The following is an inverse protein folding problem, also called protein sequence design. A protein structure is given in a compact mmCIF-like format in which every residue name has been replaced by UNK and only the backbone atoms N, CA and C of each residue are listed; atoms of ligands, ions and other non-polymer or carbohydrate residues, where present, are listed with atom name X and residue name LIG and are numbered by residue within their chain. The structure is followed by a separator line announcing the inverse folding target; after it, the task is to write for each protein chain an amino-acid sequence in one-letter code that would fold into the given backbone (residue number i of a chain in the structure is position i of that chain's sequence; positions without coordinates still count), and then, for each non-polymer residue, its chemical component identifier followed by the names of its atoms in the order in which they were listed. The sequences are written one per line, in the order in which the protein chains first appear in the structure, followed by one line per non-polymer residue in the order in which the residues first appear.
data_IF_650371104099
#
_entry.id   IF_650371104099
#
_cell.length_a   1.000
_cell.length_b   1.000
_cell.length_c   1.000
_cell.angle_alpha   90.00
_cell.angle_beta   90.00
_cell.angle_gamma   90.00
#
_symmetry.space_group_name_H-M   'P 1'
#
loop_
_entity.id
_entity.type
_entity.pdbx_description
1 polymer ?
#
# COMPACT_ATOMS: atom_id res chain seq x y z
N UNK A 1 -18.54 8.98 3.15
CA UNK A 1 -18.55 7.83 4.05
C UNK A 1 -19.53 7.64 4.98
N UNK A 2 -20.15 6.86 5.57
CA UNK A 2 -20.57 6.66 7.26
C UNK A 2 -19.34 6.96 7.85
N UNK A 3 -19.88 7.84 9.27
CA UNK A 3 -19.11 8.36 9.90
C UNK A 3 -18.76 6.80 10.61
N UNK A 4 -17.65 6.99 11.12
CA UNK A 4 -16.87 6.02 12.12
C UNK A 4 -16.24 4.72 11.41
N UNK A 5 -16.58 4.76 9.75
CA UNK A 5 -15.76 4.18 9.21
C UNK A 5 -14.37 3.85 9.07
N UNK A 6 -14.02 2.74 8.67
CA UNK A 6 -12.69 2.60 8.44
C UNK A 6 -12.24 2.80 7.05
N UNK A 7 -11.19 3.24 6.69
CA UNK A 7 -10.81 3.85 4.95
C UNK A 7 -9.82 3.08 5.12
N UNK A 8 -9.53 1.93 4.19
CA UNK A 8 -8.78 0.58 4.36
C UNK A 8 -7.43 1.93 2.35
N UNK A 9 -6.47 1.85 2.70
CA UNK A 9 -5.55 1.92 1.62
C UNK A 9 -4.84 0.79 1.41
N UNK A 10 -4.20 0.60 -0.13
CA UNK A 10 -3.15 -0.58 -0.16
C UNK A 10 -2.10 0.28 -0.69
N UNK A 11 -1.92 1.82 -0.77
CA UNK A 11 -1.05 2.71 -1.08
C UNK A 11 -0.93 4.27 -0.34
N UNK A 12 -0.27 4.83 -0.14
CA UNK A 12 -0.05 6.13 0.48
C UNK A 12 0.13 7.51 -0.30
N UNK A 13 -0.51 7.19 -1.53
CA UNK A 13 -1.22 7.81 -2.63
C UNK A 13 -1.44 9.31 -2.45
N UNK A 14 -2.66 8.75 -2.06
CA UNK A 14 -3.99 9.53 -1.98
C UNK A 14 -3.46 10.67 -0.37
N UNK A 15 -3.13 10.41 0.30
CA UNK A 15 -2.31 11.40 1.42
C UNK A 15 -1.20 12.16 0.96
N UNK A 16 -0.51 12.28 0.16
CA UNK A 16 0.33 12.59 -0.63
C UNK A 16 0.00 13.70 -1.63
N UNK A 17 -0.92 13.27 -2.16
CA UNK A 17 -2.10 14.17 -2.76
C UNK A 17 -2.81 15.39 -2.11
N UNK A 18 -3.55 14.93 -1.17
CA UNK A 18 -4.01 16.15 -0.11
C UNK A 18 -3.38 16.60 0.29
N UNK A 19 -2.00 16.17 0.73
CA UNK A 19 -0.96 17.19 1.06
C UNK A 19 -0.37 17.97 0.36
N UNK A 20 -0.56 17.63 -0.72
CA UNK A 20 0.23 18.80 -1.91
C UNK A 20 -1.09 19.85 -2.19
N UNK A 21 -2.38 20.08 -2.01
CA UNK A 21 -3.41 20.76 -2.00
C UNK A 21 -3.73 21.67 -0.39
N UNK A 22 -2.68 21.11 0.32
CA UNK A 22 -2.84 21.58 1.76
C UNK A 22 -4.69 21.17 2.24
N UNK A 23 -4.69 19.82 2.22
CA UNK A 23 -6.03 19.03 2.72
C UNK A 23 -5.30 17.60 3.30
N UNK A 24 -6.31 17.01 4.24
CA UNK A 24 -6.29 15.89 4.71
C UNK A 24 -7.39 15.10 5.05
N UNK A 25 -7.93 13.75 5.61
CA UNK A 25 -8.50 13.04 5.45
C UNK A 25 -9.67 13.60 6.67
N UNK A 26 -10.88 13.24 6.40
CA UNK A 26 -12.37 13.99 7.47
C UNK A 26 -11.72 13.31 9.13
N UNK A 27 -11.92 14.08 9.91
CA UNK A 27 -11.52 13.43 11.12
C UNK A 27 -12.89 12.39 11.71
N UNK A 28 -13.76 12.17 11.08
CA UNK A 28 -15.17 11.33 11.73
C UNK A 28 -14.66 9.86 10.67
N UNK A 29 -13.37 9.52 10.36
CA UNK A 29 -13.47 8.23 9.74
C UNK A 29 -12.17 7.51 10.36
N UNK A 30 -11.67 6.46 10.10
CA UNK A 30 -10.43 6.04 10.52
C UNK A 30 -9.78 5.80 9.78
N UNK A 31 -8.59 6.03 9.21
CA UNK A 31 -7.70 5.63 8.18
C UNK A 31 -6.25 5.28 8.23
N UNK A 32 -6.42 3.72 7.50
CA UNK A 32 -5.13 2.57 7.60
C UNK A 32 -4.85 2.36 6.18
N UNK A 33 -3.66 2.10 6.18
CA UNK A 33 -3.10 1.29 5.13
C UNK A 33 -2.47 0.00 4.94
N UNK A 34 -3.15 -0.53 4.30
CA UNK A 34 -1.83 -2.36 4.18
C UNK A 34 -1.34 -2.62 2.60
N UNK A 35 0.37 -1.91 2.66
CA UNK A 35 0.98 -1.98 1.33
C UNK A 35 1.64 -3.41 1.33
N UNK A 36 1.01 -4.06 0.25
CA UNK A 36 2.00 -5.07 -0.17
C UNK A 36 3.07 -4.85 -1.11
N UNK A 37 4.07 -5.36 -0.71
CA UNK A 37 5.40 -5.35 -1.59
C UNK A 37 5.64 -5.86 -2.99
N UNK A 38 4.67 -5.95 -3.23
CA UNK A 38 4.60 -7.05 -4.79
C UNK A 38 3.56 -6.68 -5.58
N UNK A 39 3.33 -6.95 -7.25
CA UNK A 39 2.53 -7.01 -8.10
C UNK A 39 1.13 -7.55 -7.80
N UNK A 40 0.17 -7.11 -8.15
CA UNK A 40 -1.39 -7.34 -7.86
C UNK A 40 -1.84 -9.25 -8.22
N UNK A 41 -0.84 -9.77 -9.51
CA UNK A 41 -0.93 -10.51 -9.69
C UNK A 41 -0.04 -11.70 -8.75
N UNK A 42 1.10 -11.42 -8.54
CA UNK A 42 2.07 -12.15 -7.23
C UNK A 42 1.20 -12.60 -6.07
N UNK A 43 0.25 -11.13 -5.61
CA UNK A 43 -0.45 -11.30 -4.06
C UNK A 43 -0.71 -12.72 -4.27
N UNK A 44 -1.88 -12.64 -5.66
CA UNK A 44 -3.10 -13.64 -5.88
C UNK A 44 -2.42 -15.02 -6.06
N UNK A 45 -0.76 -15.15 -6.59
CA UNK A 45 -0.73 -16.57 -6.57
C UNK A 45 0.49 -17.25 -5.89
N UNK A 46 0.70 -15.83 -4.72
CA UNK A 46 1.50 -16.71 -3.67
C UNK A 46 0.66 -16.93 -2.47
N UNK A 47 -0.70 -16.14 -2.63
CA UNK A 47 -2.19 -16.50 -1.39
C UNK A 47 -2.35 -18.16 -1.58
N UNK A 48 -2.30 -18.80 -3.25
CA UNK A 48 -3.30 -19.69 -3.74
C UNK A 48 -2.41 -20.61 -3.56
N UNK A 49 -0.63 -20.22 -3.54
CA UNK A 49 0.69 -21.56 -3.55
C UNK A 49 0.69 -21.76 -1.47
N UNK A 50 0.23 -20.54 -1.00
CA UNK A 50 0.67 -20.90 0.52
C UNK A 50 -0.81 -21.86 1.04
N UNK A 51 -1.71 -22.13 0.23
CA UNK A 51 -2.27 -22.94 0.61
C UNK A 51 -1.35 -24.73 0.62
N UNK A 52 -0.41 -24.91 -0.48
CA UNK A 52 0.21 -26.16 -0.50
C UNK A 52 1.62 -26.06 0.61
N UNK A 53 2.22 -24.99 0.64
CA UNK A 53 3.38 -24.35 1.18
C UNK A 53 3.24 -23.62 2.01
N UNK A 54 3.56 -23.88 3.04
CA UNK A 54 3.56 -23.10 4.81
C UNK A 54 5.02 -21.85 4.49
N UNK A 55 4.23 -20.65 4.73
CA UNK A 55 4.92 -19.49 4.20
C UNK A 55 4.61 -18.67 3.13
N UNK A 56 4.36 -19.31 1.93
CA UNK A 56 4.34 -18.66 0.56
C UNK A 56 3.13 -17.45 0.62
N UNK A 57 3.83 -15.80 0.58
CA UNK A 57 3.35 -14.98 0.98
C UNK A 57 4.37 -13.74 0.43
N UNK A 58 3.77 -12.62 0.29
CA UNK A 58 4.34 -11.53 -0.18
C UNK A 58 4.14 -10.41 1.40
N UNK A 59 5.82 -9.70 1.78
CA UNK A 59 6.05 -8.79 2.47
C UNK A 59 4.76 -8.20 2.50
N UNK A 60 4.35 -7.19 3.58
CA UNK A 60 3.23 -5.83 3.56
C UNK A 60 4.25 -5.04 5.14
N UNK A 61 4.08 -3.70 4.74
CA UNK A 61 3.98 -2.69 5.49
C UNK A 61 2.67 -2.13 5.74
N UNK A 62 2.23 -1.57 7.29
CA UNK A 62 0.71 -1.26 7.42
C UNK A 62 1.41 0.06 8.29
N UNK A 63 0.31 1.08 7.82
CA UNK A 63 0.14 2.24 8.80
C UNK A 63 -1.04 2.42 9.51
N UNK A 64 -1.36 3.34 10.54
CA UNK A 64 -2.44 4.07 10.92
C UNK A 64 -1.94 5.28 10.97
N UNK A 65 -2.89 6.27 10.31
CA UNK A 65 -2.45 7.54 9.87
C UNK A 65 -3.40 8.37 11.07
N UNK A 66 -5.01 7.89 11.37
CA UNK A 66 -6.19 8.20 12.00
C UNK A 66 -7.09 7.18 12.76
N UNK A 67 -7.67 7.15 13.94
CA UNK A 67 -8.36 7.23 14.60
C UNK A 67 -10.08 7.26 14.74
N UNK A 68 -11.15 7.48 14.33
CA UNK A 68 -12.44 7.39 14.54
C UNK A 68 -12.34 6.84 15.95
N UNK A 69 -13.02 7.61 17.35
CA UNK A 69 -13.19 7.78 18.34
C UNK A 69 -13.85 6.21 19.32
N UNK A 70 -14.50 5.64 18.52
CA UNK A 70 -15.47 4.50 18.39
C UNK A 70 -14.63 3.28 17.68
N UNK A 71 -13.39 3.38 17.33
CA UNK A 71 -12.62 2.02 17.12
C UNK A 71 -11.18 2.07 18.21
N UNK A 72 -11.55 1.10 19.06
CA UNK A 72 -10.09 0.81 20.06
C UNK A 72 -10.99 -0.99 19.92
N UNK A 73 -10.01 -1.73 19.42
CA UNK A 73 -8.36 -1.67 19.05
C UNK A 73 -8.51 -1.93 17.46
N UNK A 74 -8.37 -0.97 16.91
CA UNK A 74 -7.89 -1.25 14.93
C UNK A 74 -6.23 -2.11 14.77
N UNK A 75 -5.66 -2.02 15.76
CA UNK A 75 -4.25 -3.02 15.61
C UNK A 75 -4.99 -4.42 15.52
N UNK A 76 -6.23 -5.22 16.04
CA UNK A 76 -6.58 -6.54 15.67
C UNK A 76 -7.27 -6.43 14.27
N UNK A 77 -7.94 -5.11 13.87
CA UNK A 77 -8.67 -5.57 12.68
C UNK A 77 -7.94 -5.71 11.65
N UNK A 78 -6.70 -4.87 11.64
CA UNK A 78 -5.65 -4.94 10.76
C UNK A 78 -4.20 -6.17 10.79
N UNK A 79 -4.00 -6.92 12.46
CA UNK A 79 -4.31 -8.16 12.65
C UNK A 79 -4.94 -9.26 11.87
N UNK A 80 -6.39 -9.08 11.52
CA UNK A 80 -7.01 -10.22 11.01
C UNK A 80 -7.48 -9.90 9.45
N UNK A 81 -6.83 -8.69 8.83
CA UNK A 81 -7.20 -7.93 6.93
C UNK A 81 -5.41 -8.88 6.89
N UNK A 82 -4.77 -9.11 7.38
CA UNK A 82 -3.21 -9.52 7.35
C UNK A 82 -3.32 -10.84 7.15
N UNK A 83 -4.02 -11.05 8.15
CA UNK A 83 -4.46 -13.29 8.59
C UNK A 83 -4.29 -13.63 6.59
N UNK A 84 -5.90 -12.85 6.25
CA UNK A 84 -6.60 -12.94 5.12
C UNK A 84 -5.61 -12.85 4.07
N UNK A 85 -4.42 -11.94 3.76
CA UNK A 85 -3.50 -11.93 3.04
C UNK A 85 -1.89 -12.48 2.95
N UNK A 86 -2.10 -13.46 3.68
CA UNK A 86 -0.89 -14.63 4.26
C UNK A 86 0.55 -13.75 3.55
N UNK A 87 0.65 -13.05 4.82
CA UNK A 87 1.53 -11.86 4.73
C UNK A 87 3.11 -12.44 5.70
N UNK A 88 4.28 -12.93 5.42
CA UNK A 88 5.10 -13.68 6.28
C UNK A 88 5.86 -12.41 7.43
N UNK A 89 6.04 -11.06 6.73
CA UNK A 89 6.54 -10.23 7.67
C UNK A 89 5.62 -9.25 7.67
N UNK A 90 5.57 -8.27 8.88
CA UNK A 90 4.78 -7.18 9.05
C UNK A 90 5.93 -5.75 9.42
N UNK A 91 5.64 -5.22 8.87
CA UNK A 91 6.67 -3.79 9.29
C UNK A 91 5.82 -2.86 9.54
N UNK A 92 5.41 -1.91 10.88
CA UNK A 92 4.81 -1.04 10.66
C UNK A 92 5.59 -0.04 10.38
N UNK A 93 4.83 1.12 10.05
CA UNK A 93 5.46 2.11 8.83
C UNK A 93 4.76 3.01 8.86
N UNK A 94 4.82 4.48 8.22
CA UNK A 94 3.74 5.87 8.30
C UNK A 94 3.19 5.76 6.77
N UNK A 95 2.13 6.22 6.85
CA UNK A 95 1.61 6.31 5.58
C UNK A 95 2.66 7.82 4.43
N UNK A 96 2.66 8.15 5.03
CA UNK A 96 3.46 9.35 4.42
C UNK A 96 5.18 8.21 3.66
N UNK A 97 5.69 7.33 4.28
CA UNK A 97 6.76 6.70 4.22
C UNK A 97 6.68 5.52 3.04
N UNK A 98 5.18 5.56 3.25
CA UNK A 98 4.39 4.79 1.57
C UNK A 98 4.55 5.05 0.61
N UNK A 99 4.35 6.07 0.19
CA UNK A 99 4.03 7.53 -0.37
C UNK A 99 5.27 7.59 -0.73
N UNK A 100 6.44 8.29 -0.51
CA UNK A 100 7.74 7.97 -1.09
C UNK A 100 8.29 7.07 -1.39
N UNK A 101 8.00 5.85 -0.68
CA UNK A 101 8.55 4.96 -1.43
C UNK A 101 8.28 4.31 -2.83
N UNK A 102 7.32 4.63 -2.93
CA UNK A 102 6.36 4.24 -4.13
C UNK A 102 6.53 5.20 -5.10
N UNK A 103 6.43 6.49 -4.73
CA UNK A 103 6.91 7.58 -5.73
C UNK A 103 8.19 7.01 -6.11
N UNK A 104 9.32 6.91 -5.38
CA UNK A 104 10.68 6.32 -5.80
C UNK A 104 10.71 5.48 -6.68
N UNK A 105 9.94 4.27 -6.33
CA UNK A 105 10.23 3.02 -7.12
C UNK A 105 9.58 3.63 -8.49
N UNK A 106 8.13 3.94 -8.79
CA UNK A 106 7.70 4.27 -10.01
C UNK A 106 8.71 5.24 -10.52
N UNK A 107 9.44 6.47 -10.34
CA UNK A 107 10.19 7.13 -10.93
C UNK A 107 11.51 6.03 -11.18
N UNK A 108 11.58 5.25 -10.55
CA UNK A 108 12.74 4.36 -10.76
C UNK A 108 12.44 3.44 -11.90
N UNK A 109 11.34 3.05 -11.89
CA UNK A 109 10.79 2.49 -13.29
C UNK A 109 10.51 3.52 -14.47
N UNK A 110 9.77 4.63 -13.99
CA UNK A 110 10.30 5.61 -15.22
C UNK A 110 11.43 5.78 -15.76
N UNK A 111 12.22 5.97 -15.71
CA UNK A 111 13.93 6.15 -15.69
C UNK A 111 14.46 4.75 -16.49
N UNK A 112 14.08 3.72 -16.15
CA UNK A 112 14.75 2.25 -16.73
C UNK A 112 13.67 1.91 -17.90
N UNK A 113 12.40 2.65 -18.11
CA UNK A 113 11.65 2.80 -19.43
C UNK A 113 12.07 3.89 -20.10
N UNK A 114 12.67 5.15 -19.39
CA UNK A 114 13.93 6.28 -20.63
C UNK A 114 14.76 5.43 -21.05
N UNK A 115 15.33 4.76 -20.47
CA UNK A 115 16.68 4.11 -21.10
C UNK A 115 16.35 3.02 -22.04
N UNK A 116 15.22 2.21 -21.68
CA UNK A 116 14.60 1.49 -23.46
C UNK A 116 14.54 2.15 -24.25
N UNK A 117 14.01 3.23 -24.40
CA UNK A 117 13.45 4.21 -25.41
C UNK A 117 14.21 4.93 -26.11
N UNK A 118 15.61 4.69 -26.38
CA UNK A 118 16.85 5.13 -27.41
C UNK A 118 15.46 5.52 -28.77
N UNK A 119 15.23 6.47 -28.80
CA UNK A 119 14.74 6.84 -30.54
C UNK A 119 15.43 6.01 -31.40
N UNK A 120 14.50 4.94 -32.22
CA UNK A 120 14.63 4.30 -33.49
C UNK A 120 14.67 5.79 -34.76
N UNK A 121 16.54 6.03 -34.55
CA UNK A 121 16.13 7.69 -35.69
C UNK A 121 16.30 7.28 -37.05
N UNK A 122 15.24 6.89 -37.87
CA UNK A 122 15.07 7.76 -39.26
C UNK A 122 16.16 7.02 -40.29
N UNK A 123 16.07 5.40 -40.63
CA UNK A 123 16.92 5.51 -41.84
C UNK A 123 15.90 5.98 -42.89
N UNK A 124 16.52 6.83 -43.81
CA UNK A 124 16.36 6.76 -45.15
C UNK A 124 17.81 7.76 -45.29
#
# INVERSE_FOLDING_TARGET
MKPNNILGLSHGFLLGHLQSVGLDFPKNISVVAVCPKGMGPSVRRLYVQGKDINGAGIYASFAVHQLAPLHEPIESIVTEVFGMILTLIIFRSLIRWQCYKYLCQQMLQNQLIEQQYEPLHMLF
#
